data_IF_519040238151
#
_entry.id   IF_519040238151
#
_cell.length_a   1.000
_cell.length_b   1.000
_cell.length_c   1.000
_cell.angle_alpha   90.00
_cell.angle_beta   90.00
_cell.angle_gamma   90.00
#
_symmetry.space_group_name_H-M   'P 1'
#
loop_
_entity.id
_entity.type
_entity.pdbx_description
1 polymer ?
#
# COMPACT_ATOMS: atom_id res chain seq x y z
N UNK A 1 19.72 -31.25 -0.13
CA UNK A 1 19.41 -30.63 -1.41
C UNK A 1 19.19 -29.45 -0.62
N UNK A 2 20.32 -28.80 -1.52
CA UNK A 2 20.58 -27.40 -0.81
C UNK A 2 19.88 -26.29 -1.67
N UNK A 3 18.11 -25.68 -0.97
CA UNK A 3 17.48 -24.86 -1.44
C UNK A 3 18.33 -23.71 -1.17
N UNK A 4 18.75 -23.14 -2.72
CA UNK A 4 19.39 -22.36 -2.55
C UNK A 4 18.22 -21.17 -2.51
N UNK A 5 18.37 -20.33 -1.17
CA UNK A 5 17.23 -19.49 -0.91
C UNK A 5 18.62 -18.32 -1.68
N UNK A 6 18.52 -17.96 -2.48
CA UNK A 6 18.21 -16.55 -3.66
C UNK A 6 17.61 -15.54 -2.59
N UNK A 7 18.50 -15.00 -0.99
CA UNK A 7 18.33 -13.83 -1.07
C UNK A 7 18.34 -12.91 -1.80
N UNK A 8 17.55 -12.66 -3.18
CA UNK A 8 17.79 -11.58 -3.89
C UNK A 8 17.90 -10.38 -3.42
N UNK A 9 19.08 -9.89 -3.12
CA UNK A 9 19.25 -8.68 -2.81
C UNK A 9 19.54 -7.55 -3.93
N UNK A 10 18.56 -6.96 -4.20
CA UNK A 10 18.48 -5.68 -5.03
C UNK A 10 19.86 -5.46 -5.03
N UNK A 11 20.22 -5.18 -6.91
CA UNK A 11 21.35 -4.62 -6.64
C UNK A 11 21.35 -2.80 -6.95
N UNK A 12 22.38 -2.55 -6.86
CA UNK A 12 22.20 -0.54 -6.33
C UNK A 12 21.60 -0.17 -7.91
N UNK A 13 21.46 -0.80 -9.32
CA UNK A 13 20.70 -0.64 -10.43
C UNK A 13 19.44 -0.35 -9.80
N UNK A 14 18.92 -1.56 -9.45
CA UNK A 14 17.82 -1.93 -8.91
C UNK A 14 16.98 -1.41 -8.10
N UNK A 15 17.72 -0.72 -6.93
CA UNK A 15 17.54 0.18 -6.68
C UNK A 15 17.30 1.87 -6.42
N UNK A 16 17.99 1.99 -7.30
CA UNK A 16 18.19 3.18 -8.46
C UNK A 16 16.63 3.49 -9.46
N UNK A 17 16.42 2.13 -9.75
CA UNK A 17 14.90 2.27 -11.06
C UNK A 17 13.61 2.29 -10.05
N UNK A 18 13.63 1.54 -8.37
CA UNK A 18 12.70 1.85 -7.29
C UNK A 18 12.60 3.11 -7.11
N UNK A 19 14.25 3.92 -6.80
CA UNK A 19 14.07 5.40 -6.02
C UNK A 19 13.71 5.87 -7.31
N UNK A 20 14.10 6.20 -8.47
CA UNK A 20 13.38 6.81 -9.61
C UNK A 20 11.56 6.79 -9.32
N UNK A 21 11.05 5.70 -9.44
CA UNK A 21 9.54 5.55 -9.60
C UNK A 21 9.35 6.20 -8.11
N UNK A 22 9.80 5.83 -7.34
CA UNK A 22 9.44 6.91 -6.05
C UNK A 22 9.39 8.11 -6.05
N UNK A 23 10.65 8.55 -6.39
CA UNK A 23 10.64 9.89 -6.90
C UNK A 23 9.57 10.78 -7.47
N UNK A 24 9.14 10.29 -8.91
CA UNK A 24 8.35 10.43 -9.98
C UNK A 24 6.94 10.60 -9.11
N UNK A 25 6.47 9.72 -8.40
CA UNK A 25 5.37 9.40 -7.36
C UNK A 25 5.02 10.67 -6.35
N UNK A 26 6.72 10.85 -5.39
CA UNK A 26 6.09 10.94 -4.42
C UNK A 26 6.11 12.78 -4.80
N UNK A 27 6.32 13.37 -6.04
CA UNK A 27 5.64 14.80 -6.16
C UNK A 27 3.96 15.18 -6.07
N UNK A 28 3.82 13.73 -5.63
CA UNK A 28 1.94 13.61 -5.62
C UNK A 28 1.24 13.15 -3.91
N UNK A 29 1.84 12.56 -3.27
CA UNK A 29 2.01 11.79 -2.34
C UNK A 29 2.92 11.99 -0.91
N UNK A 30 2.50 11.98 0.39
CA UNK A 30 2.99 12.44 1.63
C UNK A 30 4.29 11.59 1.91
N UNK A 31 4.87 12.07 2.73
CA UNK A 31 6.36 11.42 2.89
C UNK A 31 6.21 9.75 3.57
N UNK A 32 4.87 9.45 4.94
CA UNK A 32 4.13 8.69 4.98
C UNK A 32 4.06 7.76 4.35
N UNK A 33 3.77 7.64 2.91
CA UNK A 33 3.55 6.84 1.67
C UNK A 33 4.20 6.19 1.22
N UNK A 34 5.24 7.20 0.79
CA UNK A 34 6.74 6.79 0.52
C UNK A 34 7.78 4.83 0.79
N UNK A 35 7.56 5.29 2.66
CA UNK A 35 8.20 3.91 3.23
C UNK A 35 6.88 2.31 2.86
N UNK A 36 5.92 3.01 2.56
CA UNK A 36 4.89 1.77 2.22
C UNK A 36 5.15 1.38 0.86
N UNK A 37 5.19 2.22 0.25
CA UNK A 37 5.38 1.94 -1.79
C UNK A 37 7.18 1.90 -2.05
N UNK A 38 8.18 1.86 -0.82
CA UNK A 38 9.24 1.16 -1.09
C UNK A 38 9.35 -0.12 -0.85
N UNK A 39 8.50 -0.54 0.46
CA UNK A 39 8.29 -1.94 0.08
C UNK A 39 7.91 -3.00 -0.33
N UNK A 40 6.84 -2.21 -1.33
CA UNK A 40 5.81 -2.58 -2.03
C UNK A 40 6.81 -2.79 -3.54
N UNK A 41 6.99 -1.94 -3.70
CA UNK A 41 7.93 -2.48 -5.04
C UNK A 41 9.15 -3.37 -5.36
N UNK A 42 9.29 -2.70 -3.46
CA UNK A 42 11.18 -4.26 -3.72
C UNK A 42 10.60 -5.50 -3.65
N UNK A 43 8.79 -5.71 -3.04
CA UNK A 43 8.40 -7.24 -3.40
C UNK A 43 8.16 -7.47 -4.52
N UNK A 44 7.43 -6.30 -5.16
CA UNK A 44 7.08 -6.56 -6.90
C UNK A 44 8.53 -6.41 -7.97
N UNK A 45 9.49 -6.38 -7.79
CA UNK A 45 10.65 -6.54 -8.15
C UNK A 45 11.42 -8.25 -7.55
N UNK A 46 10.76 -8.24 -6.42
CA UNK A 46 11.50 -9.87 -6.34
C UNK A 46 9.94 -10.87 -7.09
N UNK A 47 8.93 -10.37 -7.42
CA UNK A 47 7.94 -11.32 -7.74
C UNK A 47 8.06 -11.44 -9.07
N UNK A 48 9.30 -10.65 -10.23
CA UNK A 48 9.81 -11.02 -11.03
C UNK A 48 8.96 -9.37 -11.90
N UNK A 49 8.52 -8.64 -11.37
CA UNK A 49 8.15 -7.45 -11.79
C UNK A 49 9.25 -6.08 -12.01
N UNK A 50 10.44 -5.97 -13.24
CA UNK A 50 11.55 -5.58 -12.98
C UNK A 50 11.49 -4.33 -13.80
N UNK A 51 10.61 -4.16 -14.87
CA UNK A 51 10.62 -2.65 -15.62
C UNK A 51 9.41 -1.73 -15.04
N UNK A 52 10.36 -0.48 -15.56
CA UNK A 52 9.94 0.76 -14.52
C UNK A 52 8.42 1.02 -14.61
N UNK A 53 7.82 0.58 -16.40
CA UNK A 53 6.50 1.03 -16.23
C UNK A 53 5.65 0.35 -15.67
N UNK A 54 6.23 -0.58 -15.51
CA UNK A 54 5.43 -1.70 -14.90
C UNK A 54 5.32 -1.66 -13.25
N UNK A 55 6.96 -0.99 -12.67
CA UNK A 55 6.58 -0.49 -11.29
C UNK A 55 5.80 0.55 -10.85
N UNK A 56 5.45 1.22 -12.05
CA UNK A 56 5.24 2.80 -11.87
C UNK A 56 3.65 2.19 -12.33
N UNK A 57 3.15 1.58 -12.53
CA UNK A 57 1.59 0.99 -12.85
C UNK A 57 1.42 0.46 -11.69
N UNK A 58 1.80 -0.54 -10.85
CA UNK A 58 1.97 -1.28 -9.86
C UNK A 58 1.66 0.05 -8.56
N UNK A 59 2.81 0.98 -8.53
CA UNK A 59 2.91 2.33 -7.64
C UNK A 59 1.51 2.71 -7.58
N UNK A 60 1.53 2.89 -8.74
CA UNK A 60 0.08 3.98 -8.88
C UNK A 60 -1.24 3.20 -8.53
N UNK A 61 -2.11 1.70 -8.66
CA UNK A 61 -2.48 0.85 -8.12
C UNK A 61 -2.45 0.84 -6.73
N UNK A 62 -1.55 0.42 -6.47
CA UNK A 62 -0.85 0.88 -4.86
C UNK A 62 -1.80 2.38 -3.99
N UNK A 63 -0.89 2.79 -4.45
CA UNK A 63 -1.53 4.82 -4.04
C UNK A 63 -3.26 5.20 -4.09
N UNK A 64 -3.57 4.62 -5.01
CA UNK A 64 -4.90 4.82 -5.71
C UNK A 64 -5.89 3.98 -4.64
N UNK A 65 -5.25 2.67 -4.22
CA UNK A 65 -6.27 1.90 -3.19
C UNK A 65 -6.19 2.52 -2.00
N UNK A 66 -4.73 2.51 -1.36
CA UNK A 66 -4.71 3.10 -0.32
C UNK A 66 -5.17 4.32 0.08
N UNK A 67 -5.47 5.54 -1.19
CA UNK A 67 -5.50 6.84 -1.07
C UNK A 67 -7.42 6.51 -0.68
N UNK A 68 -7.95 5.62 -1.59
CA UNK A 68 -9.38 5.33 -1.41
C UNK A 68 -9.89 4.74 0.28
N UNK A 69 -9.18 4.11 0.77
CA UNK A 69 -8.86 3.42 2.17
C UNK A 69 -8.96 4.98 3.38
N UNK A 70 -8.31 5.85 2.63
CA UNK A 70 -8.20 7.60 3.35
C UNK A 70 -9.13 8.31 3.26
N UNK A 71 -9.96 8.07 2.25
CA UNK A 71 -10.85 9.04 1.73
C UNK A 71 -12.64 7.96 2.03
N UNK A 72 -12.35 7.03 2.62
CA UNK A 72 -13.45 5.94 2.64
C UNK A 72 -14.07 6.65 4.32
N UNK A 73 -15.01 7.41 4.21
CA UNK A 73 -15.51 7.44 5.28
C UNK A 73 -15.80 7.12 5.78
N UNK A 74 -15.55 7.05 7.48
CA UNK A 74 -15.79 6.35 8.63
C UNK A 74 -17.30 5.86 8.65
N UNK A 75 -18.06 5.10 7.41
CA UNK A 75 -18.98 4.89 7.92
C UNK A 75 -19.25 3.29 8.30
N UNK A 76 -19.78 2.98 9.27
CA UNK A 76 -19.97 1.45 9.53
C UNK A 76 -19.59 0.97 11.18
N UNK A 77 -19.60 1.64 12.09
CA UNK A 77 -19.82 0.70 13.35
C UNK A 77 -20.46 1.78 14.20
N UNK A 78 -21.82 2.24 14.14
CA UNK A 78 -22.46 2.67 15.03
C UNK A 78 -23.54 1.37 14.91
N UNK A 79 -23.27 0.27 15.60
CA UNK A 79 -23.91 -0.41 16.14
C UNK A 79 -24.58 0.35 17.49
N UNK A 80 -25.36 0.84 17.22
CA UNK A 80 -26.63 1.32 18.61
C UNK A 80 -27.18 0.21 18.93
N UNK A 81 -26.77 -0.35 19.97
CA UNK A 81 -28.10 -1.23 20.57
C UNK A 81 -29.34 -0.34 20.51
N UNK A 82 -30.69 -1.20 20.01
CA UNK A 82 -31.76 -0.44 20.33
C UNK A 82 -31.94 -0.17 21.83
N UNK A 83 -32.19 1.19 22.65
CA UNK A 83 -32.57 1.68 23.68
C UNK A 83 -33.88 1.15 23.41
N UNK A 84 -34.41 -0.27 24.76
CA UNK A 84 -35.56 -0.42 24.90
C UNK A 84 -35.57 0.67 26.12
N UNK A 85 -36.63 1.67 25.61
CA UNK A 85 -37.32 2.10 26.69
C UNK A 85 -38.77 1.72 27.21
N UNK A 86 -38.16 1.45 28.36
CA UNK A 86 -39.02 0.88 29.04
C UNK A 86 -40.23 2.11 29.54
N UNK A 87 -41.29 2.45 29.43
CA UNK A 87 -42.18 2.68 29.34
C UNK A 87 -43.45 1.65 30.49
N UNK A 88 -42.91 1.81 31.67
CA UNK A 88 -44.29 1.26 32.41
C UNK A 88 -44.51 2.57 33.00
N UNK A 89 -46.58 3.04 32.81
CA UNK A 89 -47.20 3.98 33.46
C UNK A 89 -47.77 3.13 33.52
N UNK A 90 -48.61 2.67 35.10
CA UNK A 90 -49.21 1.90 35.70
C UNK A 90 -49.13 1.76 37.66
#
# INVERSE_FOLDING_TARGET
>A
MSSNAYQYYLSPDDMTKIERVLAEAGNYYGQFERLGAANYLTRKFQEGVTEETALMLALHRYLKTRGAWQHAPAGGSEYRPPRHHHHHHG
#
